data_IF_141872217844
#
_entry.id   IF_141872217844
#
_cell.length_a   1.000
_cell.length_b   1.000
_cell.length_c   1.000
_cell.angle_alpha   90.00
_cell.angle_beta   90.00
_cell.angle_gamma   90.00
#
_symmetry.space_group_name_H-M   'P 1'
#
loop_
_entity.id
_entity.type
_entity.pdbx_description
1 polymer ?
#
# COMPACT_ATOMS: atom_id res chain seq x y z
N UNK A 1 -4.21 -15.90 -3.58
CA UNK A 1 -3.18 -14.88 -4.36
C UNK A 1 -1.66 -15.04 -3.99
N UNK A 2 -0.91 -14.60 -4.72
CA UNK A 2 0.50 -14.44 -4.68
C UNK A 2 1.09 -13.36 -3.30
N UNK A 3 2.09 -13.32 -2.58
CA UNK A 3 2.44 -11.88 -1.82
C UNK A 3 2.92 -10.84 -2.62
N UNK A 4 3.74 -11.50 -3.96
CA UNK A 4 3.75 -10.33 -4.92
C UNK A 4 2.57 -9.79 -5.38
N UNK A 5 1.43 -9.86 -6.25
CA UNK A 5 -0.14 -9.80 -6.32
C UNK A 5 -0.67 -8.65 -5.38
N UNK A 6 -0.50 -9.40 -4.16
CA UNK A 6 -0.69 -8.60 -2.94
C UNK A 6 0.21 -7.62 -3.32
N UNK A 7 1.63 -7.45 -3.16
CA UNK A 7 2.09 -5.96 -2.95
C UNK A 7 1.62 -5.53 -4.44
N UNK A 8 1.50 -5.77 -5.51
CA UNK A 8 1.58 -4.79 -6.67
C UNK A 8 -0.05 -4.21 -6.38
N UNK A 9 -1.56 -4.78 -5.77
CA UNK A 9 -2.36 -3.89 -5.43
C UNK A 9 -2.54 -2.54 -4.51
N UNK A 10 -1.41 -3.18 -3.57
CA UNK A 10 -1.19 -1.99 -2.45
C UNK A 10 -0.42 -1.11 -3.44
N UNK A 11 0.73 -1.00 -3.69
CA UNK A 11 1.40 -0.22 -4.23
C UNK A 11 0.53 0.58 -5.36
N UNK A 12 -0.51 -0.47 -6.13
CA UNK A 12 -1.38 0.76 -6.87
C UNK A 12 -2.65 1.20 -6.20
N UNK A 13 -2.83 1.15 -4.94
CA UNK A 13 -3.81 1.82 -4.44
C UNK A 13 -2.88 3.38 -3.38
N UNK A 14 -1.67 2.59 -3.50
CA UNK A 14 -0.95 3.62 -3.08
C UNK A 14 -0.45 5.26 -3.89
N UNK A 15 -0.17 4.57 -5.50
CA UNK A 15 0.43 4.93 -6.95
C UNK A 15 -1.34 6.21 -6.69
N UNK A 16 -2.30 5.65 -6.72
CA UNK A 16 -3.11 6.80 -6.77
C UNK A 16 -3.99 7.17 -5.88
N UNK A 17 -3.57 6.96 -4.58
CA UNK A 17 -3.44 8.09 -3.55
C UNK A 17 -2.65 9.06 -3.97
N UNK A 18 -1.47 9.11 -3.69
CA UNK A 18 -0.39 9.90 -4.88
C UNK A 18 -0.78 11.24 -5.65
N UNK A 19 -1.08 9.89 -6.49
CA UNK A 19 -1.54 11.07 -7.85
C UNK A 19 -3.08 11.66 -7.64
N UNK A 20 -3.94 11.30 -6.59
CA UNK A 20 -5.29 12.03 -5.89
C UNK A 20 -4.82 13.63 -5.41
N UNK A 21 -3.93 13.06 -4.29
CA UNK A 21 -3.56 14.32 -3.39
C UNK A 21 -2.40 15.20 -4.38
N UNK A 22 -1.69 15.17 -5.50
CA UNK A 22 -0.87 15.60 -6.37
C UNK A 22 -2.15 16.51 -6.98
N UNK A 23 -3.38 15.99 -7.88
CA UNK A 23 -4.39 16.88 -8.29
C UNK A 23 -4.89 17.61 -7.62
N UNK A 24 -4.94 17.31 -6.02
CA UNK A 24 -5.28 18.30 -5.18
C UNK A 24 -4.97 19.31 -4.72
N UNK A 25 -3.93 19.17 -4.52
CA UNK A 25 -2.70 19.79 -3.41
C UNK A 25 -1.48 20.54 -5.09
N UNK A 26 -1.52 20.21 -5.99
CA UNK A 26 -0.25 20.42 -6.94
C UNK A 26 0.71 19.27 -6.64
N UNK A 27 2.06 19.09 -7.26
CA UNK A 27 2.88 17.76 -7.45
C UNK A 27 3.81 18.62 -6.35
N UNK A 28 4.23 20.38 -6.58
CA UNK A 28 4.86 20.87 -6.01
C UNK A 28 4.88 20.80 -4.41
N UNK A 29 3.79 21.37 -4.03
CA UNK A 29 2.99 21.13 -2.77
C UNK A 29 3.14 19.57 -1.97
N UNK A 30 2.46 19.16 -2.85
CA UNK A 30 2.92 17.87 -2.27
C UNK A 30 4.23 17.00 -1.71
N UNK A 31 5.00 17.41 -2.78
CA UNK A 31 6.43 16.66 -3.05
C UNK A 31 7.18 17.86 -1.39
N UNK A 32 6.85 18.83 -1.23
CA UNK A 32 7.28 19.53 0.03
C UNK A 32 6.82 18.87 1.29
N UNK A 33 5.68 18.48 0.96
CA UNK A 33 4.74 17.72 2.69
C UNK A 33 5.53 16.63 2.81
N UNK A 34 6.05 15.71 1.65
CA UNK A 34 6.44 14.25 1.61
C UNK A 34 7.65 14.42 2.35
N UNK A 35 8.59 15.58 1.76
CA UNK A 35 10.26 16.21 2.05
C UNK A 35 9.89 15.96 3.47
N UNK A 36 8.59 16.62 4.07
CA UNK A 36 8.72 17.02 5.50
C UNK A 36 8.71 16.11 6.64
N UNK A 37 8.16 14.71 6.24
CA UNK A 37 7.47 14.07 6.92
C UNK A 37 9.12 13.30 7.02
N UNK A 38 10.17 12.98 6.27
CA UNK A 38 11.08 12.43 6.26
C UNK A 38 12.37 12.76 7.10
N UNK A 39 11.98 14.07 8.01
CA UNK A 39 13.02 14.69 8.29
C UNK A 39 12.32 14.50 10.31
N UNK A 40 11.04 14.09 9.80
CA UNK A 40 10.43 14.19 11.64
C UNK A 40 10.32 12.52 11.74
N UNK A 41 11.72 12.21 12.59
CA UNK A 41 12.20 10.91 13.54
C UNK A 41 10.77 9.96 13.55
N UNK A 42 11.29 8.81 12.92
CA UNK A 42 10.82 7.54 13.93
C UNK A 42 10.36 7.65 14.66
N UNK A 43 9.30 8.36 15.57
CA UNK A 43 8.55 7.97 16.23
C UNK A 43 7.25 6.86 15.96
N UNK A 44 7.67 5.48 16.68
CA UNK A 44 7.27 4.06 16.19
C UNK A 44 7.48 3.88 14.73
N UNK A 45 7.93 2.77 14.68
CA UNK A 45 8.18 1.79 13.63
C UNK A 45 6.82 1.10 13.53
N UNK A 46 5.97 1.10 12.49
CA UNK A 46 4.94 0.77 12.20
C UNK A 46 4.89 -0.64 12.06
N UNK A 47 4.05 -1.18 13.21
CA UNK A 47 4.12 -3.39 13.23
C UNK A 47 4.15 -3.70 11.85
N UNK A 48 5.24 -4.55 11.82
CA UNK A 48 5.90 -4.57 10.62
C UNK A 48 4.22 -6.02 10.19
N UNK A 49 4.17 -5.79 9.32
CA UNK A 49 2.78 -6.32 8.69
C UNK A 49 3.06 -7.41 8.37
N UNK A 50 2.47 -8.68 9.02
CA UNK A 50 2.58 -10.12 9.60
C UNK A 50 1.36 -10.94 8.92
N UNK A 51 2.00 -11.86 7.80
CA UNK A 51 1.44 -12.61 6.97
C UNK A 51 1.33 -13.86 7.31
N UNK A 52 0.41 -15.35 7.22
CA UNK A 52 0.56 -16.29 7.13
C UNK A 52 1.05 -16.49 5.52
N UNK A 53 1.95 -17.61 5.36
CA UNK A 53 2.27 -17.75 3.52
C UNK A 53 2.19 -19.65 3.63
N UNK A 54 1.74 -20.08 3.03
CA UNK A 54 2.05 -21.69 2.12
C UNK A 54 2.89 -21.03 1.07
N UNK A 55 4.25 -21.77 1.94
CA UNK A 55 4.81 -22.13 0.53
C UNK A 55 4.94 -23.04 -0.17
N UNK A 56 5.07 -23.14 -1.67
CA UNK A 56 5.04 -24.43 -2.49
C UNK A 56 6.31 -24.84 -2.13
N UNK A 57 6.06 -26.77 -2.31
CA UNK A 57 7.12 -27.37 -2.16
C UNK A 57 8.31 -27.08 -3.27
N UNK A 58 7.82 -26.56 -4.47
CA UNK A 58 9.36 -26.35 -5.11
C UNK A 58 8.53 -24.72 -5.77
N UNK A 59 9.28 -23.73 -5.39
CA UNK A 59 9.03 -22.69 -6.55
C UNK A 59 10.40 -22.72 -7.32
N UNK A 60 9.89 -22.43 -8.78
CA UNK A 60 10.89 -21.72 -9.96
C UNK A 60 11.51 -20.65 -9.14
N UNK A 61 13.30 -20.51 -9.53
CA UNK A 61 13.62 -18.87 -9.43
C UNK A 61 12.35 -18.31 -10.16
N UNK A 62 11.91 -17.32 -9.27
CA UNK A 62 10.63 -15.82 -10.00
C UNK A 62 11.50 -14.54 -9.86
N UNK A 63 11.97 -13.58 -11.03
CA UNK A 63 11.96 -11.87 -10.55
C UNK A 63 10.66 -11.65 -10.73
N UNK A 64 10.35 -11.79 -8.92
CA UNK A 64 9.11 -11.56 -7.87
C UNK A 64 9.26 -9.96 -7.89
N UNK A 65 10.63 -8.99 -7.85
CA UNK A 65 10.78 -8.12 -7.93
C UNK A 65 10.92 -7.23 -9.05
N UNK A 66 11.16 -7.85 -10.54
CA UNK A 66 10.87 -7.85 -12.06
C UNK A 66 9.17 -7.21 -11.85
N UNK A 67 8.35 -7.98 -11.87
CA UNK A 67 6.94 -7.97 -11.74
C UNK A 67 6.34 -6.93 -10.98
N UNK A 68 7.14 -6.61 -9.76
CA UNK A 68 6.33 -5.59 -9.15
C UNK A 68 7.41 -3.96 -9.60
N UNK A 69 8.54 -4.58 -10.36
CA UNK A 69 8.96 -2.71 -11.37
C UNK A 69 8.59 -2.92 -12.22
N UNK A 70 7.97 -4.18 -13.19
CA UNK A 70 7.35 -3.64 -14.05
C UNK A 70 5.61 -2.90 -13.93
N UNK A 71 5.24 -3.32 -12.45
CA UNK A 71 4.16 -2.75 -12.66
C UNK A 71 4.24 -1.28 -11.74
N UNK A 72 5.04 -1.07 -11.12
CA UNK A 72 4.94 0.36 -10.89
C UNK A 72 5.53 0.91 -11.77
N UNK A 73 6.19 0.94 -13.07
CA UNK A 73 6.30 1.11 -14.69
C UNK A 73 5.07 1.58 -14.93
N UNK A 74 3.86 0.49 -14.75
CA UNK A 74 2.75 0.67 -15.71
C UNK A 74 1.54 1.40 -14.91
N UNK A 75 1.84 2.09 -13.81
CA UNK A 75 1.60 3.11 -13.18
C UNK A 75 1.40 4.46 -13.76
N UNK A 76 2.61 4.83 -14.87
CA UNK A 76 2.88 5.87 -15.25
C UNK A 76 2.84 7.55 -14.34
N UNK A 77 3.79 6.84 -13.21
CA UNK A 77 4.19 7.90 -12.32
C UNK A 77 4.59 9.16 -12.43
N UNK A 78 4.34 10.33 -12.35
CA UNK A 78 5.90 11.50 -12.43
C UNK A 78 6.99 10.56 -12.18
N UNK A 79 8.28 10.76 -12.04
CA UNK A 79 9.41 10.66 -11.22
C UNK A 79 9.32 10.81 -10.13
N UNK A 80 8.72 11.66 -9.36
CA UNK A 80 8.72 12.30 -7.90
C UNK A 80 7.53 11.42 -7.03
N UNK A 81 6.98 11.28 -7.94
CA UNK A 81 5.71 10.50 -7.28
C UNK A 81 5.96 8.84 -7.30
N UNK A 82 7.06 8.57 -8.03
CA UNK A 82 7.19 7.45 -8.02
C UNK A 82 8.42 6.83 -6.52
N UNK A 83 9.20 7.88 -6.87
CA UNK A 83 10.08 7.76 -5.44
C UNK A 83 10.01 7.99 -4.80
N UNK A 84 8.71 8.37 -3.96
CA UNK A 84 8.07 8.28 -2.79
C UNK A 84 7.21 7.30 -2.05
N UNK A 85 6.64 6.29 -3.69
CA UNK A 85 6.24 5.55 -3.41
C UNK A 85 7.18 3.94 -3.28
N UNK A 86 8.85 3.99 -3.84
CA UNK A 86 9.53 3.39 -3.09
C UNK A 86 10.15 3.50 -1.70
N UNK A 87 10.01 4.90 -1.33
CA UNK A 87 10.17 5.07 -0.34
C UNK A 87 9.29 4.71 0.86
N UNK A 88 8.35 4.28 0.59
CA UNK A 88 7.37 4.60 2.01
C UNK A 88 7.82 2.86 2.77
N UNK A 89 7.40 3.58 4.05
CA UNK A 89 8.32 2.31 5.08
C UNK A 89 7.60 0.96 5.03
N UNK A 90 5.92 1.11 5.08
CA UNK A 90 5.24 -0.12 5.87
C UNK A 90 5.48 -1.66 4.63
N UNK A 91 5.52 -0.95 3.15
CA UNK A 91 6.00 -2.36 2.43
C UNK A 91 7.38 -2.31 1.65
N UNK A 92 8.16 -1.61 2.29
CA UNK A 92 9.35 -1.48 1.69
C UNK A 92 10.14 -2.67 2.78
N UNK A 93 9.97 -2.60 3.75
CA UNK A 93 9.90 -3.74 4.83
C UNK A 93 9.02 -5.60 4.03
N UNK A 94 7.98 -5.12 3.91
CA UNK A 94 7.69 -6.52 2.94
C UNK A 94 8.85 -6.81 2.08
N UNK A 95 8.71 -6.05 1.15
CA UNK A 95 10.16 -6.46 -0.07
C UNK A 95 10.95 -6.52 -0.20
N UNK A 96 11.81 -5.68 1.20
CA UNK A 96 13.49 -5.85 1.70
C UNK A 96 13.22 -7.36 2.72
N UNK A 97 11.99 -7.84 3.27
CA UNK A 97 12.14 -9.09 4.15
C UNK A 97 12.92 -10.39 3.40
N UNK A 98 12.95 -11.74 3.92
CA UNK A 98 13.32 -12.67 3.11
C UNK A 98 11.95 -13.68 3.30
N UNK A 99 11.04 -12.98 3.16
CA UNK A 99 9.44 -13.62 2.47
C UNK A 99 9.26 -13.94 1.17
N UNK A 100 9.09 -15.07 1.16
CA UNK A 100 9.53 -15.41 -0.20
C UNK A 100 8.20 -14.73 -1.15
N UNK A 101 8.25 -13.65 -1.76
CA UNK A 101 7.35 -13.18 -2.72
C UNK A 101 5.99 -13.65 -3.34
N UNK A 102 6.59 -14.90 -3.88
CA UNK A 102 5.33 -16.04 -4.70
C UNK A 102 5.15 -17.01 -3.86
N UNK A 103 4.97 -16.91 -2.41
CA UNK A 103 4.22 -17.43 -1.45
C UNK A 103 3.26 -17.54 -1.72
N UNK A 104 2.07 -18.58 -1.88
CA UNK A 104 0.48 -17.95 -1.89
C UNK A 104 0.18 -17.53 -0.49
N UNK A 105 -0.75 -16.60 -0.08
CA UNK A 105 -1.32 -15.74 0.72
C UNK A 105 -1.87 -16.68 1.14
N UNK A 106 -2.19 -17.73 2.61
CA UNK A 106 -3.64 -18.37 3.18
C UNK A 106 -4.77 -17.20 3.95
N UNK A 107 -5.74 -17.96 3.07
CA UNK A 107 -6.94 -16.88 3.19
C UNK A 107 -7.79 -17.02 4.32
N UNK A 108 -7.19 -18.59 4.41
CA UNK A 108 -7.90 -19.15 5.79
C UNK A 108 -7.12 -19.18 7.36
N UNK A 109 -5.92 -18.36 7.06
CA UNK A 109 -5.44 -18.41 8.13
C UNK A 109 -6.55 -16.91 9.05
N UNK A 110 -6.36 -17.28 10.24
CA UNK A 110 -7.35 -16.31 11.16
C UNK A 110 -7.33 -14.90 11.05
N UNK A 111 -6.49 -14.14 10.35
CA UNK A 111 -6.18 -13.11 10.76
C UNK A 111 -5.67 -12.21 9.35
N UNK A 112 -6.05 -12.55 7.88
CA UNK A 112 -5.79 -12.28 7.21
C UNK A 112 -6.67 -11.19 6.35
N UNK A 113 -7.90 -10.83 6.69
CA UNK A 113 -8.25 -9.52 6.80
C UNK A 113 -7.94 -8.30 7.91
N UNK A 114 -7.49 -8.56 8.79
CA UNK A 114 -6.53 -7.60 9.83
C UNK A 114 -5.76 -7.27 9.34
N UNK A 115 -4.71 -8.37 8.17
CA UNK A 115 -3.80 -8.05 7.35
C UNK A 115 -4.26 -6.96 6.64
N UNK A 116 -4.97 -6.57 5.60
CA UNK A 116 -5.63 -6.32 4.65
C UNK A 116 -5.99 -4.99 5.44
N UNK A 117 -6.40 -4.74 7.05
CA UNK A 117 -7.70 -3.78 7.35
C UNK A 117 -5.95 -2.63 7.88
N UNK A 118 -5.20 -3.40 8.48
CA UNK A 118 -3.77 -3.24 9.03
C UNK A 118 -3.46 -2.52 8.22
N UNK A 119 -2.92 -2.91 6.94
CA UNK A 119 -2.02 -2.19 5.75
C UNK A 119 -3.04 -1.30 5.38
N UNK A 120 -4.07 -0.63 5.15
CA UNK A 120 -4.93 0.00 4.99
C UNK A 120 -4.71 1.24 5.68
N UNK A 121 -4.85 0.94 7.42
CA UNK A 121 -4.93 1.80 8.45
C UNK A 121 -3.10 2.15 8.71
N UNK A 122 -1.79 1.53 8.27
CA UNK A 122 -1.16 2.51 8.10
C UNK A 122 -0.58 3.49 7.20
N UNK A 123 -0.86 2.81 5.85
CA UNK A 123 -1.25 3.92 4.90
C UNK A 123 -2.14 5.28 5.15
N UNK A 124 -3.64 4.70 6.11
CA UNK A 124 -4.36 6.17 6.32
C UNK A 124 -3.68 6.84 7.27
N UNK A 125 -2.85 6.12 8.13
CA UNK A 125 -1.83 6.85 9.25
C UNK A 125 -1.14 7.88 8.64
N UNK A 126 0.10 7.26 7.81
CA UNK A 126 0.49 7.98 7.22
C UNK A 126 0.38 9.45 6.53
N UNK A 127 -1.02 9.04 5.38
CA UNK A 127 -1.82 10.18 5.42
C UNK A 127 -2.16 11.31 6.33
N UNK A 128 -2.45 11.12 7.34
CA UNK A 128 -2.55 12.02 8.30
C UNK A 128 -1.48 12.74 8.94
N UNK A 129 -0.10 11.63 8.97
CA UNK A 129 0.90 12.84 9.24
C UNK A 129 1.53 14.24 8.46
N UNK A 130 0.61 13.72 7.15
CA UNK A 130 1.43 15.02 6.14
C UNK A 130 0.68 15.99 6.82
N UNK A 131 1.59 17.72 7.04
CA UNK A 131 1.26 18.64 7.62
C UNK A 131 0.14 19.98 7.30
N UNK A 132 -1.20 18.87 6.10
CA UNK A 132 -1.90 19.44 5.71
C UNK A 132 -2.16 20.30 6.07
N UNK A 133 -2.77 21.37 5.68
CA UNK A 133 -3.75 22.80 5.90
C UNK A 133 -5.06 22.00 6.38
N UNK A 134 -5.63 22.26 7.65
CA UNK A 134 -6.40 22.00 8.17
C UNK A 134 -7.91 21.87 7.46
N UNK A 135 -7.93 23.30 6.18
CA UNK A 135 -8.77 23.38 5.35
C UNK A 135 -9.11 22.30 4.14
N UNK A 136 -7.89 21.08 4.18
CA UNK A 136 -7.46 20.90 2.84
C UNK A 136 -7.60 19.41 3.55
N UNK A 137 -7.22 18.75 4.90
CA UNK A 137 -7.29 17.65 5.52
C UNK A 137 -8.28 16.88 5.63
N UNK A 138 -9.50 17.31 5.87
CA UNK A 138 -10.75 16.83 5.37
C UNK A 138 -10.78 15.86 3.71
N UNK A 139 -10.70 17.09 2.71
CA UNK A 139 -10.59 16.40 1.53
C UNK A 139 -9.23 15.70 0.99
N UNK A 140 -8.35 15.67 1.94
CA UNK A 140 -7.34 14.81 1.39
C UNK A 140 -7.31 13.74 1.85
N UNK A 141 -8.06 13.07 3.06
CA UNK A 141 -9.04 12.09 3.84
C UNK A 141 -9.58 10.92 2.51
N UNK A 142 -10.46 12.23 2.49
CA UNK A 142 -12.07 12.09 1.41
C UNK A 142 -11.51 11.18 -0.01
N UNK A 143 -10.19 11.81 -0.73
CA UNK A 143 -10.00 11.72 -1.69
C UNK A 143 -8.71 10.12 -2.01
N UNK A 144 -8.37 10.54 -0.53
CA UNK A 144 -7.60 9.13 -0.38
C UNK A 144 -8.17 7.96 -0.26
N UNK A 145 -9.26 8.02 0.95
CA UNK A 145 -10.10 6.63 1.03
C UNK A 145 -10.50 5.76 -0.26
N UNK A 146 -11.00 6.69 -1.48
CA UNK A 146 -11.23 5.61 -2.69
C UNK A 146 -10.09 4.26 -3.13
N UNK A 147 -8.81 4.66 -3.30
CA UNK A 147 -8.13 3.70 -3.76
C UNK A 147 -7.84 2.88 -2.87
N UNK A 148 -7.95 3.15 -1.38
CA UNK A 148 -7.92 1.98 0.01
C UNK A 148 -8.99 1.35 0.08
N UNK A 149 -9.93 1.69 -0.57
CA UNK A 149 -11.87 0.67 -0.39
C UNK A 149 -11.50 -0.01 -1.25
N UNK A 150 -11.19 0.66 -3.08
CA UNK A 150 -10.84 -0.48 -4.23
C UNK A 150 -9.72 -1.95 -4.21
N UNK A 151 -8.55 -1.21 -3.15
CA UNK A 151 -7.80 -2.62 -3.18
C UNK A 151 -8.37 -3.59 -2.31
N UNK A 152 -9.26 -2.88 -1.07
CA UNK A 152 -9.52 -3.96 -0.04
C UNK A 152 -10.43 -4.80 -0.79
N UNK A 153 -11.72 -4.14 -1.42
CA UNK A 153 -12.47 -5.28 -2.73
C UNK A 153 -11.87 -6.02 -3.57
N UNK A 154 -10.51 -5.74 -4.10
CA UNK A 154 -10.00 -6.43 -5.30
C UNK A 154 -9.32 -7.59 -4.75
N UNK A 155 -8.54 -7.26 -3.29
CA UNK A 155 -8.29 -8.43 -2.65
C UNK A 155 -8.53 -9.30 -2.00
N UNK A 156 -10.31 -9.13 -1.20
CA UNK A 156 -11.09 -9.90 -0.85
C UNK A 156 -11.55 -10.55 -1.87
N UNK A 157 -12.31 -10.24 -3.09
CA UNK A 157 -13.08 -10.84 -4.33
C UNK A 157 -11.90 -11.77 -4.68
N UNK A 158 -10.59 -11.31 -4.97
CA UNK A 158 -9.15 -12.74 -5.46
C UNK A 158 -9.25 -13.63 -4.37
N UNK A 159 -9.61 -13.45 -3.54
CA UNK A 159 -9.12 -14.94 -2.33
C UNK A 159 -10.87 -15.30 -1.77
N UNK A 160 -11.95 -15.21 -3.09
CA UNK A 160 -13.11 -15.92 -2.51
C UNK A 160 -13.94 -15.33 -1.62
N UNK A 161 -13.40 -13.82 -0.76
CA UNK A 161 -13.98 -13.57 0.16
C UNK A 161 -15.10 -12.76 -0.55
N UNK A 162 -16.24 -12.31 0.11
CA UNK A 162 -17.31 -11.55 -0.32
C UNK A 162 -16.78 -10.15 0.52
N UNK A 163 -16.41 -9.00 -0.72
CA UNK A 163 -16.30 -7.77 0.12
C UNK A 163 -17.69 -7.69 0.90
N UNK A 164 -17.46 -7.61 2.39
CA UNK A 164 -18.46 -7.02 3.04
C UNK A 164 -18.92 -5.95 2.99
N UNK A 165 -20.63 -5.95 2.58
CA UNK A 165 -21.40 -4.78 2.21
C UNK A 165 -21.48 -4.23 4.05
N UNK A 166 -20.82 -3.08 4.53
CA UNK A 166 -21.31 -2.43 5.62
C UNK A 166 -23.16 -2.37 5.54
N UNK A 167 -23.30 -3.44 6.54
CA UNK A 167 -24.44 -3.26 7.20
C UNK A 167 -24.37 -1.85 7.81
N UNK A 168 -25.96 -1.11 7.25
CA UNK A 168 -26.11 0.46 7.44
C UNK A 168 -26.62 0.30 8.76
#
# INVERSE_FOLDING_TARGET
MRLVEFLIYLLGAHAATLQRLAALLGEGVLRELLESIGDVETEKEAKPLTVQLNRPAWSAPSDAYAEIEAAVREMRLPATLEFYLWSYPPYRHLIESSLDLNATIDPAGLAFSDFVDEAIDQARHWIRKLPLPPEIGLQAEQVSDFPWRRFRGAVLKKLGKRPLERVR
#
